data_IF_921614621931
#
_entry.id   IF_921614621931
#
_cell.length_a   1.000
_cell.length_b   1.000
_cell.length_c   1.000
_cell.angle_alpha   90.00
_cell.angle_beta   90.00
_cell.angle_gamma   90.00
#
_symmetry.space_group_name_H-M   'P 1'
#
loop_
_entity.id
_entity.type
_entity.pdbx_description
1 polymer ?
#
# COMPACT_ATOMS: atom_id res chain seq x y z
N UNK A 1 -11.01 1.93 -15.11
CA UNK A 1 -11.59 0.50 -14.69
C UNK A 1 -12.03 0.16 -13.78
N UNK A 2 -13.03 -1.01 -13.96
CA UNK A 2 -14.13 -0.92 -12.93
C UNK A 2 -13.36 -2.18 -11.79
N UNK A 3 -13.98 -1.90 -10.89
CA UNK A 3 -13.49 -2.45 -9.53
C UNK A 3 -13.41 -3.52 -9.77
N UNK A 4 -14.15 -4.42 -9.77
CA UNK A 4 -14.38 -5.79 -10.25
C UNK A 4 -13.40 -6.36 -10.79
N UNK A 5 -13.21 -5.63 -11.73
CA UNK A 5 -11.86 -6.45 -12.73
C UNK A 5 -10.64 -6.33 -11.73
N UNK A 6 -10.38 -5.51 -11.03
CA UNK A 6 -9.05 -5.41 -10.14
C UNK A 6 -9.17 -6.54 -9.13
N UNK A 7 -10.40 -6.96 -8.69
CA UNK A 7 -10.71 -8.15 -8.03
C UNK A 7 -10.54 -8.58 -8.31
N UNK A 8 -10.32 -9.67 -9.48
CA UNK A 8 -10.40 -10.36 -10.15
C UNK A 8 -8.73 -10.41 -10.73
N UNK A 9 -7.99 -10.34 -10.68
CA UNK A 9 -6.98 -9.64 -11.06
C UNK A 9 -5.75 -9.70 -9.72
N UNK A 10 -6.45 -9.23 -8.57
CA UNK A 10 -5.15 -9.09 -7.55
C UNK A 10 -4.48 -9.76 -6.97
N UNK A 11 -4.60 -11.46 -7.42
CA UNK A 11 -3.33 -12.43 -6.97
C UNK A 11 -2.67 -12.64 -8.53
N UNK A 12 -3.14 -12.17 -9.52
CA UNK A 12 -2.40 -12.31 -10.51
C UNK A 12 -0.98 -11.44 -10.33
N UNK A 13 -1.43 -9.77 -10.23
CA UNK A 13 -1.55 -8.75 -10.12
C UNK A 13 0.48 -8.92 -9.17
N UNK A 14 0.08 -9.34 -8.21
CA UNK A 14 1.20 -9.29 -6.55
C UNK A 14 2.27 -10.54 -7.52
N UNK A 15 1.80 -11.27 -8.28
CA UNK A 15 2.80 -12.93 -8.29
C UNK A 15 3.69 -11.95 -9.65
N UNK A 16 2.78 -11.19 -11.15
CA UNK A 16 3.88 -10.38 -11.86
C UNK A 16 4.73 -9.37 -11.05
N UNK A 17 4.18 -8.82 -9.98
CA UNK A 17 5.23 -7.57 -9.84
C UNK A 17 6.79 -8.44 -8.77
N UNK A 18 6.39 -9.46 -8.18
CA UNK A 18 7.20 -10.00 -7.78
C UNK A 18 8.77 -10.46 -8.55
N UNK A 19 7.94 -10.54 -9.72
CA UNK A 19 9.26 -10.84 -10.79
C UNK A 19 10.17 -10.12 -11.21
N UNK A 20 9.94 -8.86 -10.45
CA UNK A 20 11.16 -7.86 -11.02
C UNK A 20 11.98 -7.09 -9.59
N UNK A 21 12.60 -8.16 -9.00
CA UNK A 21 12.59 -7.64 -7.72
C UNK A 21 13.79 -6.52 -7.66
N UNK A 22 15.05 -6.47 -8.87
CA UNK A 22 16.02 -5.04 -8.69
C UNK A 22 15.79 -3.86 -8.60
N UNK A 23 14.45 -3.67 -9.76
CA UNK A 23 13.89 -2.52 -9.93
C UNK A 23 12.98 -1.85 -8.50
N UNK A 24 12.26 -2.99 -8.01
CA UNK A 24 11.61 -2.97 -6.69
C UNK A 24 12.47 -2.77 -5.52
N UNK A 25 13.76 -3.38 -5.19
CA UNK A 25 14.52 -2.69 -4.20
C UNK A 25 14.99 -1.26 -4.03
N UNK A 26 15.50 -1.01 -5.23
CA UNK A 26 15.67 0.40 -5.15
C UNK A 26 14.53 1.42 -5.15
N UNK A 27 13.61 1.31 -5.42
CA UNK A 27 12.48 1.95 -5.14
C UNK A 27 12.00 1.90 -4.48
N UNK A 28 11.78 0.78 -3.12
CA UNK A 28 11.27 1.16 -2.02
C UNK A 28 12.35 1.18 -0.79
N UNK A 29 13.80 1.28 -1.43
CA UNK A 29 14.71 2.11 -0.39
C UNK A 29 14.81 3.68 -0.68
N UNK A 30 14.15 3.92 -1.71
CA UNK A 30 14.56 5.28 -2.26
C UNK A 30 12.83 6.18 -1.07
N UNK A 31 11.70 5.02 -1.51
CA UNK A 31 10.55 5.76 -0.58
C UNK A 31 10.96 5.99 1.04
N UNK A 32 11.34 4.40 1.55
CA UNK A 32 11.74 4.67 2.88
C UNK A 32 12.68 5.60 3.58
N UNK A 33 14.06 6.34 2.62
CA UNK A 33 14.28 7.60 3.21
C UNK A 33 13.75 8.68 3.32
N UNK A 34 12.10 8.50 2.61
CA UNK A 34 11.52 9.42 2.36
C UNK A 34 10.41 9.82 3.93
N UNK A 35 9.92 8.73 4.25
CA UNK A 35 8.68 8.30 5.13
C UNK A 35 9.07 7.99 6.26
N UNK A 36 10.65 8.20 6.74
CA UNK A 36 11.64 7.80 8.17
C UNK A 36 10.65 8.39 9.62
N UNK A 37 9.77 8.09 9.58
CA UNK A 37 9.11 8.49 11.19
C UNK A 37 7.94 8.91 10.96
N UNK A 38 7.34 9.33 9.68
CA UNK A 38 6.59 9.96 9.09
C UNK A 38 5.09 9.06 9.55
N UNK A 39 4.04 9.60 9.46
CA UNK A 39 2.53 9.03 9.92
C UNK A 39 2.10 9.27 7.95
N UNK A 40 2.04 8.39 7.52
CA UNK A 40 2.01 7.97 5.90
C UNK A 40 0.44 7.20 5.52
N UNK A 41 -0.08 7.82 4.19
CA UNK A 41 -1.71 7.55 3.69
C UNK A 41 -0.85 6.87 2.50
N UNK A 42 -0.68 5.81 1.97
CA UNK A 42 -0.75 5.61 0.79
C UNK A 42 -2.00 4.78 -0.51
N UNK A 43 -2.32 5.57 -1.91
CA UNK A 43 -3.20 5.51 -2.02
C UNK A 43 -3.46 4.55 -3.53
N UNK A 44 -4.35 3.77 -3.93
CA UNK A 44 -3.71 2.68 -4.55
C UNK A 44 -2.56 1.54 -4.26
N UNK A 45 -2.64 1.47 -2.84
CA UNK A 45 -1.65 0.19 -2.61
C UNK A 45 -1.61 -1.23 -3.23
N UNK A 46 -3.03 -1.21 -4.24
CA UNK A 46 -2.80 -3.07 -4.61
C UNK A 46 -2.55 -3.74 -3.41
N UNK A 47 -1.64 -5.35 -3.73
CA UNK A 47 -1.92 -6.31 -3.08
C UNK A 47 -1.01 -5.90 -1.70
N UNK A 48 -0.15 -4.47 -1.95
CA UNK A 48 0.12 -4.16 -0.44
C UNK A 48 2.00 -4.66 -0.65
N UNK A 49 2.44 -4.64 -1.31
CA UNK A 49 4.06 -5.02 -2.13
C UNK A 49 4.67 -3.83 -1.38
N UNK A 50 4.78 -2.76 -1.65
CA UNK A 50 5.41 -1.55 -1.77
C UNK A 50 5.16 -1.32 -0.06
N UNK A 51 3.81 -1.00 0.58
CA UNK A 51 3.88 -1.07 2.00
C UNK A 51 4.44 -1.87 2.58
N UNK A 52 3.84 -2.94 2.53
CA UNK A 52 5.23 -3.99 3.38
C UNK A 52 6.46 -3.74 3.62
N UNK A 53 6.96 -3.62 2.66
CA UNK A 53 8.26 -3.27 2.63
C UNK A 53 8.52 -1.91 2.89
N UNK A 54 8.40 -0.50 2.87
CA UNK A 54 8.55 0.49 3.48
C UNK A 54 8.07 1.12 5.13
N UNK A 55 6.92 0.02 5.37
CA UNK A 55 5.80 0.64 6.53
C UNK A 55 7.06 0.75 8.03
N UNK A 56 7.97 -0.43 7.98
CA UNK A 56 9.23 -0.37 8.79
C UNK A 56 9.30 1.13 9.62
N UNK A 57 10.19 1.71 8.02
CA UNK A 57 10.53 2.88 7.90
C UNK A 57 9.42 3.94 8.86
N UNK A 58 8.63 3.88 8.48
CA UNK A 58 7.66 4.99 9.05
C UNK A 58 7.02 4.79 10.72
N UNK A 59 6.32 5.77 11.36
CA UNK A 59 6.17 6.08 12.09
C UNK A 59 4.40 4.92 12.48
N UNK A 60 3.85 5.57 11.28
CA UNK A 60 2.52 4.67 10.93
C UNK A 60 1.88 4.74 9.90
N UNK A 61 2.15 3.74 9.23
CA UNK A 61 1.32 3.35 7.83
C UNK A 61 0.21 2.87 7.25
N UNK A 62 -1.03 3.52 6.81
CA UNK A 62 -1.81 3.41 6.28
C UNK A 62 -2.34 3.18 4.57
N UNK A 63 -2.41 2.09 4.17
CA UNK A 63 -2.29 1.69 3.27
C UNK A 63 -3.87 1.23 2.17
N UNK A 64 -4.62 1.88 1.28
CA UNK A 64 -5.76 1.47 0.80
C UNK A 64 -5.91 1.47 -0.62
N UNK A 65 -6.71 0.97 -0.73
CA UNK A 65 -7.28 0.89 -2.29
C UNK A 65 -8.76 1.02 -2.82
N UNK A 66 -9.41 0.70 -3.79
CA UNK A 66 -10.75 0.98 -3.84
C UNK A 66 -10.93 -0.64 -4.15
N UNK A 67 -10.07 -1.51 -4.63
CA UNK A 67 -10.06 -2.77 -4.71
C UNK A 67 -10.34 -3.77 -3.46
N UNK A 68 -11.84 -4.49 -2.86
CA UNK A 68 -11.78 -5.24 -1.95
C UNK A 68 -11.27 -6.24 -2.05
N UNK A 69 -10.64 -6.97 -3.42
CA UNK A 69 -9.91 -8.16 -4.11
C UNK A 69 -8.47 -7.58 -3.54
N UNK A 70 -7.98 -6.56 -3.95
CA UNK A 70 -6.56 -5.96 -3.54
C UNK A 70 -6.13 -5.90 -2.08
N UNK A 71 -7.11 -5.30 -1.53
CA UNK A 71 -6.74 -5.63 0.10
C UNK A 71 -6.91 -6.79 0.95
N UNK A 72 -7.64 -7.69 0.16
CA UNK A 72 -7.83 -9.19 0.80
C UNK A 72 -6.66 -9.66 0.58
N UNK A 73 -5.87 -9.57 -0.77
CA UNK A 73 -4.30 -9.95 -0.82
C UNK A 73 -3.87 -9.45 -0.31
N UNK A 74 -3.96 -7.94 0.12
CA UNK A 74 -2.54 -7.09 1.11
C UNK A 74 -2.22 -7.60 2.34
N UNK A 75 -4.19 -8.17 2.55
CA UNK A 75 -3.81 -8.46 4.01
C UNK A 75 -2.98 -10.39 4.44
N UNK A 76 -2.94 -11.09 3.16
CA UNK A 76 -2.69 -12.20 3.53
C UNK A 76 -0.93 -12.11 3.92
N UNK A 77 -0.75 -13.30 4.90
CA UNK A 77 0.56 -13.18 5.70
C UNK A 77 1.00 -12.21 6.45
N UNK A 78 1.85 -12.03 6.57
CA UNK A 78 2.59 -11.44 7.92
C UNK A 78 3.36 -10.04 6.83
N UNK A 79 2.86 -8.90 8.29
CA UNK A 79 2.73 -7.49 8.03
C UNK A 79 3.42 -6.62 9.17
N UNK A 80 3.80 -5.69 8.89
CA UNK A 80 4.55 -4.92 10.24
C UNK A 80 3.21 -4.54 11.06
N UNK A 81 3.30 -4.23 12.28
CA UNK A 81 1.96 -3.95 13.22
C UNK A 81 1.80 -2.24 13.14
N UNK A 82 2.37 -1.58 12.80
CA UNK A 82 2.37 0.07 11.91
C UNK A 82 1.94 -0.09 10.55
N UNK A 83 1.57 -0.74 9.90
CA UNK A 83 0.49 -1.03 8.80
C UNK A 83 -0.59 -1.47 9.21
N UNK A 84 -1.94 -0.54 8.29
CA UNK A 84 -3.02 -0.77 8.11
C UNK A 84 -3.98 -0.82 7.01
N UNK A 85 -4.29 -2.00 6.20
CA UNK A 85 -5.24 -2.10 5.05
C UNK A 85 -6.27 -1.84 4.98
N UNK A 86 -6.53 -0.76 4.20
CA UNK A 86 -8.02 -0.45 4.39
C UNK A 86 -8.78 -0.55 2.91
N UNK A 87 -9.93 -0.64 2.94
CA UNK A 87 -10.70 -0.43 1.39
C UNK A 87 -11.24 0.97 1.59
N UNK A 88 -10.81 1.89 0.60
CA UNK A 88 -11.02 3.33 0.13
C UNK A 88 -11.14 4.13 -0.62
N UNK A 89 -12.36 4.94 -1.60
CA UNK A 89 -12.68 5.41 -2.34
C UNK A 89 -11.29 6.67 -2.36
N UNK A 90 -10.61 6.74 -2.82
CA UNK A 90 -9.54 7.81 -3.17
C UNK A 90 -10.27 9.30 -3.23
N UNK A 91 -11.48 9.16 -4.00
CA UNK A 91 -12.54 10.59 -4.08
C UNK A 91 -13.45 10.87 -2.65
N UNK A 92 -13.18 10.33 -1.74
CA UNK A 92 -13.75 10.28 -0.62
C UNK A 92 -13.40 10.11 0.22
N UNK A 93 -12.41 10.55 0.83
CA UNK A 93 -11.32 9.75 1.73
C UNK A 93 -11.54 9.83 3.06
N UNK A 94 -12.15 9.33 4.19
CA UNK A 94 -12.65 9.06 5.64
C UNK A 94 -11.90 9.87 6.29
N UNK A 95 -10.68 10.60 6.15
CA UNK A 95 -9.22 10.97 6.81
C UNK A 95 -9.42 12.41 7.39
N UNK A 96 -9.69 13.04 8.47
CA UNK A 96 -9.47 14.22 8.77
C UNK A 96 -8.03 15.19 7.65
N UNK A 97 -8.33 16.63 7.45
CA UNK A 97 -7.27 17.01 6.62
C UNK A 97 -5.96 17.12 7.89
N UNK A 98 -4.77 17.13 7.41
CA UNK A 98 -3.64 17.38 8.16
C UNK A 98 -3.18 15.69 8.96
N UNK A 99 -4.19 14.21 8.78
CA UNK A 99 -4.04 13.61 9.01
C UNK A 99 -2.63 12.70 9.29
N UNK A 100 -1.64 13.08 7.51
CA UNK A 100 -0.99 12.24 7.97
C UNK A 100 0.20 13.47 7.09
N UNK A 101 1.90 12.94 7.53
CA UNK A 101 2.43 14.15 7.54
C UNK A 101 3.26 13.52 5.74
N UNK A 102 2.86 12.43 5.01
CA UNK A 102 3.27 12.10 3.90
C UNK A 102 2.39 11.15 2.86
N UNK A 103 2.19 11.36 1.81
CA UNK A 103 1.80 10.82 1.06
C UNK A 103 2.18 10.18 -0.49
N UNK A 104 2.00 8.41 -0.54
CA UNK A 104 2.47 8.25 -1.81
C UNK A 104 0.86 7.33 -3.14
#
# INVERSE_FOLDING_TARGET
MKKKIWDLYAPIYEKAMRADRKCYKFMYHRVKSQIVGKEVLEIATGPGLLAKHVAPAAKRMIATDYSEGMIKEAKKGRYPENLVFEVVDAKHLPYKDDSFDGYI
#
